data_IF_433738630626
#
_entry.id   IF_433738630626
#
_cell.length_a   1.000
_cell.length_b   1.000
_cell.length_c   1.000
_cell.angle_alpha   90.00
_cell.angle_beta   90.00
_cell.angle_gamma   90.00
#
_symmetry.space_group_name_H-M   'P 1'
#
loop_
_entity.id
_entity.type
_entity.pdbx_description
1 polymer ?
#
# COMPACT_ATOMS: atom_id res chain seq x y z
N UNK A 1 -1.93 -31.17 -5.27
CA UNK A 1 -2.68 -30.88 -4.06
C UNK A 1 -3.34 -29.65 -3.62
N UNK A 2 -4.11 -29.01 -4.38
CA UNK A 2 -4.99 -27.01 -3.95
C UNK A 2 -5.01 -27.28 -2.58
N UNK A 3 -4.29 -26.71 -1.81
CA UNK A 3 -4.80 -26.52 -0.42
C UNK A 3 -5.93 -25.40 -1.04
N UNK A 4 -6.72 -26.11 0.00
CA UNK A 4 -8.31 -24.75 -0.11
C UNK A 4 -8.01 -24.06 1.04
N UNK A 5 -7.14 -22.88 1.11
CA UNK A 5 -6.87 -21.78 2.51
C UNK A 5 -8.07 -20.78 2.51
N UNK A 6 -8.64 -20.93 3.58
CA UNK A 6 -9.27 -19.67 4.12
C UNK A 6 -8.78 -18.35 3.74
N UNK A 7 -9.03 -17.68 2.74
CA UNK A 7 -9.00 -16.23 2.62
C UNK A 7 -9.13 -15.06 3.53
N UNK A 8 -9.90 -15.90 4.36
CA UNK A 8 -10.63 -15.57 5.76
C UNK A 8 -9.32 -15.04 7.13
N UNK A 9 -8.84 -16.39 6.80
CA UNK A 9 -8.22 -16.71 8.24
C UNK A 9 -7.09 -16.65 7.75
N UNK A 10 -5.90 -15.99 8.98
CA UNK A 10 -4.27 -15.91 8.90
C UNK A 10 -3.62 -17.14 9.14
N UNK A 11 -3.08 -17.93 8.51
CA UNK A 11 -1.70 -18.87 9.10
C UNK A 11 -1.67 -18.49 10.60
N UNK A 12 -1.57 -19.99 11.16
CA UNK A 12 -1.30 -19.81 12.80
C UNK A 12 0.26 -19.36 12.84
N UNK A 13 0.83 -19.78 12.00
CA UNK A 13 2.57 -19.68 12.08
C UNK A 13 3.18 -18.51 11.40
N UNK A 14 1.76 -16.98 10.85
CA UNK A 14 3.00 -15.79 10.24
C UNK A 14 3.66 -15.30 10.90
N UNK A 15 4.89 -14.82 10.67
CA UNK A 15 6.45 -14.13 11.53
C UNK A 15 5.33 -12.60 11.76
N UNK A 16 5.74 -12.62 12.90
CA UNK A 16 5.56 -10.68 13.08
C UNK A 16 6.48 -10.09 12.43
N UNK A 17 5.61 -9.10 11.78
CA UNK A 17 6.67 -8.31 10.67
C UNK A 17 7.21 -7.36 11.34
N UNK A 18 8.71 -7.12 11.23
CA UNK A 18 9.47 -6.20 11.56
C UNK A 18 9.66 -5.06 10.84
N UNK A 19 9.75 -4.13 11.96
CA UNK A 19 9.93 -2.46 11.48
C UNK A 19 11.44 -2.27 10.37
N UNK A 20 11.57 -2.04 9.35
CA UNK A 20 12.49 -1.87 8.80
C UNK A 20 13.13 -0.02 8.74
N UNK A 21 12.46 0.71 9.92
CA UNK A 21 12.16 2.24 9.77
C UNK A 21 12.54 2.54 7.83
N UNK A 22 11.88 2.04 6.77
CA UNK A 22 12.66 2.33 5.54
C UNK A 22 12.35 3.94 5.01
N UNK A 23 10.74 3.92 5.77
CA UNK A 23 9.90 5.22 5.83
C UNK A 23 10.09 6.33 6.58
N UNK A 24 10.69 6.04 7.34
CA UNK A 24 11.05 7.25 8.65
C UNK A 24 11.44 8.68 8.25
N UNK A 25 11.83 8.66 7.17
CA UNK A 25 11.86 9.71 6.66
C UNK A 25 10.97 10.35 6.06
N UNK A 26 10.00 9.83 5.78
CA UNK A 26 9.16 10.46 5.05
C UNK A 26 7.82 11.33 5.70
N UNK A 27 8.03 11.63 7.05
CA UNK A 27 7.49 12.49 7.77
C UNK A 27 7.48 13.47 7.24
N UNK A 28 6.63 14.64 6.96
CA UNK A 28 6.01 15.94 7.33
C UNK A 28 6.90 15.99 5.37
N UNK A 29 7.42 15.06 4.22
CA UNK A 29 7.48 15.37 3.27
C UNK A 29 5.94 15.67 2.87
N UNK A 30 6.31 16.10 1.52
CA UNK A 30 4.79 16.73 0.50
C UNK A 30 5.05 15.25 -0.21
N UNK A 31 4.16 14.95 -0.77
CA UNK A 31 4.09 13.94 -1.93
C UNK A 31 4.68 14.26 -3.24
N UNK A 32 5.23 13.44 -4.03
CA UNK A 32 5.67 14.30 -5.24
C UNK A 32 4.71 14.51 -5.85
N UNK A 33 4.43 15.91 -7.14
CA UNK A 33 3.42 15.85 -7.77
C UNK A 33 3.90 14.65 -9.32
N UNK A 34 3.33 13.46 -9.19
CA UNK A 34 3.46 12.16 -9.74
C UNK A 34 2.18 11.90 -10.11
N UNK A 35 1.84 11.32 -11.16
CA UNK A 35 0.71 10.15 -11.92
C UNK A 35 0.70 8.99 -12.77
N UNK A 36 0.50 7.92 -11.78
CA UNK A 36 0.37 6.50 -11.96
C UNK A 36 -0.72 6.34 -13.07
N UNK A 37 -0.08 5.50 -13.74
CA UNK A 37 -1.68 4.79 -14.47
C UNK A 37 -2.26 3.50 -13.87
N UNK A 38 -3.48 3.59 -13.54
CA UNK A 38 -4.43 2.86 -13.27
C UNK A 38 -5.24 1.89 -13.96
N UNK A 39 -5.99 0.78 -13.19
CA UNK A 39 -6.14 -0.65 -13.74
C UNK A 39 -7.51 -0.41 -14.78
N UNK A 40 -7.75 0.87 -14.96
CA UNK A 40 -9.07 1.48 -16.02
C UNK A 40 -8.58 2.02 -17.30
N UNK A 41 -7.28 2.51 -17.04
CA UNK A 41 -6.01 3.25 -18.54
C UNK A 41 -6.11 4.67 -18.03
N UNK A 42 -6.19 5.29 -17.12
CA UNK A 42 -6.32 6.40 -16.72
C UNK A 42 -5.54 6.82 -15.73
N UNK A 43 -4.39 7.76 -15.83
CA UNK A 43 -3.46 8.85 -14.96
C UNK A 43 -3.99 9.03 -13.90
N UNK A 44 -3.79 8.58 -12.57
CA UNK A 44 -4.29 9.04 -11.37
C UNK A 44 -2.93 9.91 -10.89
N UNK A 45 -3.29 11.24 -10.38
CA UNK A 45 -2.16 11.46 -9.15
C UNK A 45 -2.71 12.17 -8.03
N UNK A 46 -1.90 11.20 -6.98
CA UNK A 46 -1.70 10.66 -5.50
C UNK A 46 -1.47 12.27 -4.47
N UNK A 47 -0.89 13.18 -5.14
CA UNK A 47 -0.65 14.23 -4.64
C UNK A 47 -1.91 15.35 -4.91
N UNK A 48 -2.76 15.43 -5.86
CA UNK A 48 -3.94 16.19 -6.03
C UNK A 48 -5.29 15.54 -5.38
N UNK A 49 -5.05 14.15 -4.76
CA UNK A 49 -6.19 13.52 -4.16
C UNK A 49 -6.63 14.52 -2.99
N UNK A 50 -7.84 14.87 -3.18
CA UNK A 50 -8.85 15.81 -2.02
C UNK A 50 -8.71 15.39 -0.69
N UNK A 51 -8.85 15.45 0.15
CA UNK A 51 -8.87 15.64 1.41
C UNK A 51 -7.75 14.54 2.23
N UNK A 52 -7.98 13.58 3.29
CA UNK A 52 -7.17 12.15 4.06
C UNK A 52 -7.20 11.24 2.63
N UNK A 53 -6.56 11.09 1.94
CA UNK A 53 -6.28 9.34 1.22
C UNK A 53 -5.45 8.66 1.78
N UNK A 54 -5.63 7.13 2.30
CA UNK A 54 -4.88 5.93 3.03
C UNK A 54 -4.69 5.35 1.50
N UNK A 55 -3.14 5.53 1.06
CA UNK A 55 -2.40 4.52 -0.01
C UNK A 55 -2.05 2.67 0.63
N UNK A 56 -2.32 1.70 0.15
CA UNK A 56 -2.24 0.48 0.12
C UNK A 56 -1.06 0.55 -0.71
N UNK A 57 0.49 0.18 -0.65
CA UNK A 57 1.50 -0.26 -1.08
C UNK A 57 1.94 -1.45 -0.95
N UNK A 58 1.63 -2.53 -2.02
CA UNK A 58 1.50 -3.87 -1.92
C UNK A 58 2.84 -4.41 -3.24
#
# INVERSE_FOLDING_TARGET
MSSSANIYELPEDLPIPFDDGACDHLTGFLLPDMALMSTEGTLVNLAKLPERTVVYCY
#
